data_IF_659208503418
#
_entry.id   IF_659208503418
#
_cell.length_a   1.000
_cell.length_b   1.000
_cell.length_c   1.000
_cell.angle_alpha   90.00
_cell.angle_beta   90.00
_cell.angle_gamma   90.00
#
_symmetry.space_group_name_H-M   'P 1'
#
loop_
_entity.id
_entity.type
_entity.pdbx_description
1 polymer ?
#
# COMPACT_ATOMS: atom_id res chain seq x y z
N UNK A 1 21.55 -25.42 -19.37
CA UNK A 1 22.29 -25.33 -20.50
C UNK A 1 23.83 -25.71 -20.30
N UNK A 2 24.51 -26.51 -21.10
CA UNK A 2 25.64 -26.73 -21.38
C UNK A 2 26.35 -25.72 -21.78
N UNK A 3 27.54 -25.83 -21.15
CA UNK A 3 28.97 -24.56 -21.46
C UNK A 3 30.67 -25.53 -21.61
N UNK A 4 30.42 -25.18 -23.26
CA UNK A 4 31.73 -26.31 -23.93
C UNK A 4 32.73 -25.72 -23.68
N UNK A 5 33.72 -26.37 -23.49
CA UNK A 5 35.12 -25.60 -23.55
C UNK A 5 35.23 -25.12 -24.88
N UNK A 6 36.14 -23.70 -24.49
CA UNK A 6 37.03 -23.21 -26.02
C UNK A 6 37.00 -23.26 -26.96
N UNK A 7 36.43 -23.24 -28.37
CA UNK A 7 37.02 -24.09 -29.32
C UNK A 7 35.92 -24.76 -29.87
N UNK A 8 35.32 -25.47 -28.61
CA UNK A 8 34.37 -26.86 -28.92
C UNK A 8 32.87 -26.12 -28.93
N UNK A 9 32.04 -25.87 -30.17
CA UNK A 9 30.76 -26.04 -30.49
C UNK A 9 29.63 -27.05 -30.16
N UNK A 10 29.91 -28.06 -29.87
CA UNK A 10 29.28 -28.98 -29.73
C UNK A 10 29.44 -30.00 -28.46
N UNK A 11 28.78 -31.31 -28.39
CA UNK A 11 29.38 -32.43 -27.52
C UNK A 11 30.04 -32.93 -28.20
N UNK A 12 29.59 -33.46 -29.73
CA UNK A 12 31.17 -34.52 -30.10
C UNK A 12 32.36 -33.38 -30.64
N UNK A 13 32.16 -32.13 -30.58
CA UNK A 13 33.86 -31.97 -30.81
C UNK A 13 34.53 -31.75 -29.21
N UNK A 14 33.86 -31.34 -28.60
CA UNK A 14 34.76 -31.92 -26.70
C UNK A 14 34.96 -33.47 -27.07
N UNK A 15 34.47 -34.32 -27.61
CA UNK A 15 34.43 -35.67 -27.26
C UNK A 15 35.69 -36.09 -28.02
N UNK A 16 36.12 -35.43 -29.29
CA UNK A 16 36.84 -35.45 -30.26
C UNK A 16 38.60 -34.85 -29.75
N UNK A 17 38.39 -33.62 -29.40
CA UNK A 17 39.35 -33.18 -28.62
C UNK A 17 39.90 -32.60 -27.56
N UNK A 18 38.95 -32.88 -26.53
CA UNK A 18 39.42 -32.91 -24.76
C UNK A 18 38.62 -34.34 -24.51
N UNK A 19 38.38 -35.01 -25.18
CA UNK A 19 37.70 -36.74 -24.65
C UNK A 19 36.46 -36.67 -23.35
N UNK A 20 36.36 -37.55 -23.35
CA UNK A 20 35.17 -38.48 -22.76
C UNK A 20 35.07 -37.46 -21.24
N UNK A 21 36.35 -37.89 -20.42
CA UNK A 21 36.29 -37.06 -18.89
C UNK A 21 35.74 -35.62 -18.89
N UNK A 22 36.12 -34.67 -20.61
CA UNK A 22 36.39 -33.29 -20.56
C UNK A 22 34.32 -33.04 -20.65
N UNK A 23 33.94 -33.91 -21.81
CA UNK A 23 32.19 -34.17 -22.26
C UNK A 23 31.48 -34.62 -20.87
N UNK A 24 31.80 -35.33 -20.06
CA UNK A 24 31.26 -36.00 -19.27
C UNK A 24 30.96 -34.71 -18.02
N UNK A 25 32.37 -33.93 -17.59
CA UNK A 25 32.39 -33.20 -16.69
C UNK A 25 31.52 -31.64 -17.12
N UNK A 26 31.47 -31.26 -18.34
CA UNK A 26 31.01 -30.25 -19.18
C UNK A 26 28.95 -30.42 -19.12
N UNK A 27 28.70 -32.10 -18.67
CA UNK A 27 27.31 -32.09 -18.90
C UNK A 27 27.55 -32.51 -17.36
N UNK A 28 27.90 -32.63 -16.55
CA UNK A 28 27.68 -32.66 -14.95
C UNK A 28 27.44 -31.61 -14.61
N UNK A 29 28.60 -30.68 -14.80
CA UNK A 29 28.49 -28.75 -14.23
C UNK A 29 27.34 -28.14 -15.15
N UNK A 30 26.29 -28.56 -15.96
CA UNK A 30 25.75 -28.08 -16.69
C UNK A 30 24.46 -27.35 -15.91
N UNK A 31 24.49 -25.85 -16.07
CA UNK A 31 22.89 -25.40 -15.57
C UNK A 31 22.07 -25.75 -16.18
N UNK A 32 21.17 -26.04 -14.77
CA UNK A 32 19.68 -26.06 -15.13
C UNK A 32 19.20 -24.93 -16.14
N UNK A 33 18.01 -25.23 -17.09
CA UNK A 33 18.01 -24.35 -17.66
C UNK A 33 16.44 -23.46 -17.13
N UNK A 34 16.61 -22.01 -17.18
CA UNK A 34 15.65 -21.30 -16.15
C UNK A 34 14.49 -21.52 -17.03
N UNK A 35 13.28 -22.16 -16.07
CA UNK A 35 11.90 -21.90 -16.27
C UNK A 35 11.50 -20.75 -15.76
N UNK A 36 11.05 -20.08 -17.35
CA UNK A 36 10.11 -18.87 -17.29
C UNK A 36 9.12 -18.79 -16.16
N UNK A 37 8.93 -17.74 -14.98
CA UNK A 37 8.63 -17.74 -13.65
C UNK A 37 8.44 -18.97 -12.41
N UNK A 38 9.60 -19.38 -12.70
CA UNK A 38 9.89 -20.41 -11.48
C UNK A 38 11.30 -20.16 -10.92
N UNK A 39 11.16 -19.18 -9.30
CA UNK A 39 12.24 -19.07 -8.79
C UNK A 39 12.60 -19.70 -7.38
N UNK A 40 13.94 -19.85 -7.07
CA UNK A 40 13.82 -20.31 -5.54
C UNK A 40 14.55 -18.80 -5.00
N UNK A 41 14.38 -19.31 -3.34
CA UNK A 41 13.99 -18.37 -1.94
C UNK A 41 15.55 -17.68 -2.46
N UNK A 42 16.81 -18.39 -2.68
CA UNK A 42 18.05 -18.20 -3.49
C UNK A 42 18.29 -17.22 -4.22
N UNK A 43 16.96 -16.92 -5.35
CA UNK A 43 16.88 -15.84 -5.85
C UNK A 43 16.51 -14.26 -5.45
N UNK A 44 15.78 -14.32 -4.24
CA UNK A 44 15.80 -13.30 -3.53
C UNK A 44 16.46 -13.25 -2.46
N UNK A 45 17.63 -13.68 -1.70
CA UNK A 45 18.30 -13.76 -0.63
C UNK A 45 18.38 -12.04 -0.17
N UNK A 46 18.75 -11.43 -1.13
CA UNK A 46 19.15 -9.76 -0.89
C UNK A 46 17.83 -8.91 -0.01
N UNK A 47 16.90 -9.59 -1.23
CA UNK A 47 15.18 -8.51 -0.36
C UNK A 47 15.13 -9.47 0.75
N UNK A 48 14.77 -10.75 0.99
CA UNK A 48 14.82 -11.68 2.08
C UNK A 48 15.74 -11.55 3.81
N UNK A 49 17.29 -10.39 3.46
CA UNK A 49 18.37 -10.01 4.25
C UNK A 49 18.09 -8.55 4.41
N UNK A 50 17.52 -8.15 3.64
CA UNK A 50 16.57 -6.18 3.62
C UNK A 50 15.50 -6.59 4.78
N UNK A 51 14.26 -7.49 4.45
CA UNK A 51 13.68 -7.88 5.35
C UNK A 51 14.00 -8.05 6.64
N UNK A 52 14.53 -8.76 7.35
CA UNK A 52 15.13 -9.14 8.14
C UNK A 52 15.72 -8.41 9.34
N UNK A 53 16.95 -7.62 8.16
CA UNK A 53 17.46 -5.96 9.03
C UNK A 53 16.38 -5.00 9.27
N UNK A 54 14.72 -4.90 8.60
CA UNK A 54 14.12 -3.53 8.69
C UNK A 54 13.85 -3.42 10.21
N UNK A 55 14.20 -2.25 10.55
CA UNK A 55 14.24 -1.96 12.11
C UNK A 55 12.65 -1.49 12.20
N UNK A 56 12.45 -1.92 13.53
CA UNK A 56 10.75 -1.19 14.02
C UNK A 56 10.60 0.16 13.44
N UNK A 57 9.07 0.64 13.26
CA UNK A 57 8.91 1.87 13.08
C UNK A 57 9.08 1.96 11.14
N UNK A 58 9.96 1.13 10.82
CA UNK A 58 9.77 1.34 9.28
C UNK A 58 8.47 1.13 8.39
N UNK A 59 8.41 1.70 6.91
CA UNK A 59 7.15 1.88 6.36
C UNK A 59 6.99 0.14 5.73
N UNK A 60 8.17 -0.41 6.10
CA UNK A 60 8.03 -2.07 5.69
C UNK A 60 7.36 -2.65 6.84
N UNK A 61 7.48 -2.49 8.53
CA UNK A 61 6.47 -2.70 9.64
C UNK A 61 4.80 -2.11 9.93
N UNK A 62 5.03 -1.36 8.75
CA UNK A 62 3.70 0.09 8.74
C UNK A 62 4.05 0.78 9.60
N UNK A 63 3.36 1.79 9.11
CA UNK A 63 3.25 3.16 9.68
C UNK A 63 1.88 3.40 10.80
N UNK A 64 2.45 4.50 12.00
CA UNK A 64 1.41 4.51 13.13
C UNK A 64 0.01 5.18 12.70
N UNK A 65 -1.06 4.38 12.73
CA UNK A 65 -2.02 5.39 13.35
C UNK A 65 -2.61 6.50 13.42
N UNK A 66 -1.73 7.00 14.51
CA UNK A 66 -1.47 8.13 15.11
C UNK A 66 -2.59 7.84 16.64
N UNK A 67 -2.67 6.54 16.73
CA UNK A 67 -3.44 5.93 18.40
C UNK A 67 -2.42 4.87 18.74
N UNK A 68 -1.92 5.65 19.90
CA UNK A 68 -0.82 4.81 20.61
C UNK A 68 -1.18 2.94 20.61
N UNK A 69 -2.33 3.57 21.52
CA UNK A 69 -3.21 2.06 21.46
C UNK A 69 -4.17 1.33 20.65
N UNK A 70 -3.80 1.85 19.40
CA UNK A 70 -4.01 0.98 18.16
C UNK A 70 -2.89 0.22 17.75
N UNK A 71 -1.65 1.50 17.82
CA UNK A 71 -0.37 0.77 17.12
C UNK A 71 0.39 -0.78 17.72
N UNK A 72 -0.18 -0.48 18.40
CA UNK A 72 0.66 -1.54 19.57
C UNK A 72 -0.48 -3.08 18.72
N UNK A 73 -1.54 -3.24 18.26
CA UNK A 73 -2.21 -4.51 17.64
C UNK A 73 -2.04 -4.21 16.28
N UNK A 74 -1.94 -2.86 15.22
CA UNK A 74 -2.23 -2.89 13.58
C UNK A 74 -1.56 -1.50 13.31
N UNK A 75 -0.73 -1.48 12.44
CA UNK A 75 -0.06 -0.68 11.63
C UNK A 75 -0.31 -0.48 10.31
N UNK A 76 -0.57 0.62 9.82
CA UNK A 76 -0.67 0.87 8.19
C UNK A 76 0.43 0.73 7.01
N UNK A 77 0.41 -0.78 6.36
CA UNK A 77 1.61 -1.08 5.66
C UNK A 77 1.17 -0.84 4.52
N UNK A 78 2.23 0.10 3.34
CA UNK A 78 1.69 0.37 1.97
C UNK A 78 1.45 -0.96 1.01
N UNK A 79 0.67 -0.95 0.31
CA UNK A 79 0.21 -2.22 -0.51
C UNK A 79 -0.34 -3.30 -0.10
N UNK A 80 -0.81 -3.14 1.38
CA UNK A 80 -1.46 -4.04 2.07
C UNK A 80 -2.86 -4.03 1.29
N UNK A 81 -4.05 -4.39 1.84
CA UNK A 81 -5.58 -4.90 1.62
C UNK A 81 -6.07 -4.69 2.91
N UNK A 82 -6.74 -3.87 3.57
CA UNK A 82 -7.28 -3.22 4.72
C UNK A 82 -8.64 -3.79 4.41
N UNK A 83 -9.56 -4.82 5.10
CA UNK A 83 -10.75 -5.06 5.51
C UNK A 83 -11.51 -4.52 6.56
N UNK A 84 -12.24 -3.81 6.84
CA UNK A 84 -13.00 -3.09 8.21
C UNK A 84 -14.71 -3.60 8.28
N UNK A 85 -14.81 -4.49 9.22
CA UNK A 85 -15.92 -5.32 9.22
C UNK A 85 -16.68 -4.34 10.66
N UNK A 86 -17.72 -4.63 11.14
CA UNK A 86 -18.51 -4.47 12.38
C UNK A 86 -20.13 -4.35 12.02
N UNK A 87 -21.03 -4.23 13.36
CA UNK A 87 -22.29 -4.35 12.85
C UNK A 87 -22.92 -2.66 12.26
N UNK A 88 -23.97 -2.14 11.79
CA UNK A 88 -24.11 -1.41 11.70
C UNK A 88 -24.33 0.15 12.37
N UNK A 89 -23.69 0.92 12.61
CA UNK A 89 -24.01 1.94 13.12
C UNK A 89 -22.82 2.33 13.99
N UNK A 90 -21.80 1.27 14.53
CA UNK A 90 -20.40 0.97 15.15
C UNK A 90 -19.44 2.20 14.90
N UNK A 91 -19.20 2.79 13.99
CA UNK A 91 -18.74 4.08 14.01
C UNK A 91 -17.57 3.44 12.49
N UNK A 92 -17.74 2.44 11.88
CA UNK A 92 -16.44 2.32 10.95
C UNK A 92 -15.92 3.36 10.25
N UNK A 93 -16.79 3.53 9.14
CA UNK A 93 -16.89 5.10 8.67
C UNK A 93 -16.16 6.29 9.46
N UNK A 94 -16.69 6.64 10.11
CA UNK A 94 -16.02 7.80 11.23
C UNK A 94 -14.50 7.44 11.64
N UNK A 95 -14.29 6.36 11.85
CA UNK A 95 -12.99 5.49 11.99
C UNK A 95 -11.53 5.53 10.96
N UNK A 96 -12.61 5.00 9.98
CA UNK A 96 -11.71 5.21 8.75
C UNK A 96 -11.06 6.90 8.33
N UNK A 97 -12.58 7.71 7.93
CA UNK A 97 -12.14 9.16 7.96
C UNK A 97 -10.87 9.96 9.20
N UNK A 98 -10.89 8.90 10.59
CA UNK A 98 -9.96 9.78 11.39
C UNK A 98 -8.72 9.19 11.03
N UNK A 99 -8.22 8.04 10.97
CA UNK A 99 -7.45 7.13 10.43
C UNK A 99 -7.20 7.60 9.07
N UNK A 100 -7.38 8.32 7.88
CA UNK A 100 -6.80 8.86 7.23
C UNK A 100 -6.55 10.33 6.94
N UNK A 101 -6.90 11.24 7.86
CA UNK A 101 -6.55 12.48 8.88
C UNK A 101 -5.50 12.30 9.05
N UNK A 102 -5.07 10.93 10.24
CA UNK A 102 -3.85 11.45 10.73
C UNK A 102 -2.92 10.54 9.90
N UNK A 103 -3.01 9.87 8.86
CA UNK A 103 -2.07 9.72 8.05
C UNK A 103 -1.44 10.35 7.11
N UNK A 104 -2.79 11.23 6.79
CA UNK A 104 -2.28 12.65 5.60
C UNK A 104 -1.14 13.65 6.68
N UNK A 105 -1.99 14.00 8.10
CA UNK A 105 -0.92 14.81 9.00
C UNK A 105 -0.02 14.37 9.22
N UNK A 106 0.18 13.11 9.47
CA UNK A 106 1.66 12.84 10.12
C UNK A 106 2.55 12.20 9.50
N UNK A 107 2.26 11.35 8.29
CA UNK A 107 2.67 10.78 7.09
C UNK A 107 3.09 11.11 5.64
N UNK A 108 1.80 12.34 5.67
CA UNK A 108 2.00 13.07 4.39
C UNK A 108 1.12 11.95 3.44
N UNK A 109 0.25 11.03 3.70
CA UNK A 109 -0.24 10.80 2.94
C UNK A 109 -1.56 11.48 2.27
N UNK A 110 -2.12 10.77 0.73
CA UNK A 110 -2.71 11.38 0.04
C UNK A 110 -3.72 9.99 -0.13
N UNK A 111 -4.91 10.52 -0.34
CA UNK A 111 -6.27 9.55 -0.64
C UNK A 111 -7.20 9.65 -1.74
N UNK A 112 -7.38 8.58 -2.75
CA UNK A 112 -8.75 8.30 -3.25
C UNK A 112 -9.85 7.97 -2.79
N UNK A 113 -11.15 8.69 -2.75
CA UNK A 113 -12.47 8.14 -1.50
C UNK A 113 -13.02 7.67 -3.03
N UNK A 114 -13.21 6.68 -2.60
CA UNK A 114 -15.04 6.31 -3.38
C UNK A 114 -15.57 5.84 -2.06
N UNK A 115 -16.68 6.74 -1.83
CA UNK A 115 -17.46 6.67 -1.33
C UNK A 115 -19.10 6.80 -1.99
N UNK A 116 -20.05 5.48 -1.63
CA UNK A 116 -21.09 5.33 -2.12
C UNK A 116 -21.93 5.90 -1.02
N UNK A 117 -21.85 6.29 0.07
CA UNK A 117 -22.89 6.61 1.37
C UNK A 117 -22.84 7.80 1.85
N UNK A 118 -21.84 8.64 1.64
CA UNK A 118 -21.94 10.04 1.82
C UNK A 118 -22.07 11.38 0.82
N UNK A 119 -22.98 11.95 0.98
CA UNK A 119 -23.35 12.85 0.23
C UNK A 119 -21.90 13.76 0.10
N UNK A 120 -21.07 14.41 -0.92
CA UNK A 120 -19.82 15.29 -0.74
C UNK A 120 -19.78 15.81 -0.32
N UNK A 121 -20.68 16.96 0.23
CA UNK A 121 -20.62 18.14 1.53
C UNK A 121 -20.45 17.57 2.62
N UNK A 122 -21.50 16.27 2.98
CA UNK A 122 -21.04 16.04 4.70
C UNK A 122 -20.14 15.07 4.64
N UNK A 123 -19.38 14.40 3.80
CA UNK A 123 -18.11 13.77 3.86
C UNK A 123 -17.02 15.06 3.90
N UNK A 124 -16.76 16.17 2.73
CA UNK A 124 -16.02 16.88 3.25
C UNK A 124 -15.95 17.83 4.72
N UNK A 125 -17.44 18.05 5.39
CA UNK A 125 -17.67 18.47 6.68
C UNK A 125 -16.84 17.01 7.34
N UNK A 126 -16.96 15.89 7.31
CA UNK A 126 -16.83 14.92 8.49
C UNK A 126 -14.86 15.37 8.63
N UNK A 127 -14.54 15.33 7.67
CA UNK A 127 -12.78 15.03 7.22
C UNK A 127 -12.37 16.43 7.48
N UNK A 128 -13.18 17.47 7.12
CA UNK A 128 -12.64 18.91 8.07
C UNK A 128 -12.59 19.21 9.36
N UNK A 129 -14.18 18.50 10.41
CA UNK A 129 -14.25 18.84 11.88
C UNK A 129 -12.88 17.55 12.47
N UNK A 130 -12.30 16.30 11.75
CA UNK A 130 -11.26 16.03 12.23
C UNK A 130 -10.37 16.29 12.25
N UNK A 131 -9.76 16.98 11.24
CA UNK A 131 -8.61 18.29 10.41
C UNK A 131 -8.61 18.82 11.68
N UNK A 132 -9.16 19.76 11.89
CA UNK A 132 -9.50 21.07 12.27
C UNK A 132 -9.58 20.59 13.72
N UNK A 133 -10.08 19.65 14.24
CA UNK A 133 -10.78 19.28 15.78
C UNK A 133 -11.85 20.46 16.09
N UNK A 134 -12.42 21.25 15.32
CA UNK A 134 -13.59 22.18 15.63
C UNK A 134 -15.09 21.73 14.92
N UNK A 135 -16.10 21.80 15.76
CA UNK A 135 -17.09 21.44 14.89
C UNK A 135 -17.73 22.02 13.96
N UNK A 136 -18.33 22.04 13.39
CA UNK A 136 -19.32 22.65 11.76
C UNK A 136 -20.02 23.25 12.12
N UNK A 137 -20.95 22.75 13.23
CA UNK A 137 -22.20 23.41 14.18
C UNK A 137 -22.29 23.25 15.32
N UNK A 138 -22.60 24.11 16.00
CA UNK A 138 -22.52 24.88 17.30
C UNK A 138 -23.51 23.86 18.06
N UNK A 139 -23.16 23.24 19.22
CA UNK A 139 -23.67 22.37 20.04
C UNK A 139 -24.00 21.01 19.62
N UNK A 140 -22.80 20.62 18.69
CA UNK A 140 -22.81 19.31 18.17
C UNK A 140 -22.33 18.42 18.84
N UNK A 141 -22.35 17.31 19.90
CA UNK A 141 -21.37 16.38 20.62
C UNK A 141 -21.10 16.97 22.30
N UNK A 142 -22.32 17.86 22.51
CA UNK A 142 -22.52 17.77 23.74
C UNK A 142 -21.88 18.71 24.74
N UNK A 143 -20.92 19.56 23.87
CA UNK A 143 -20.24 20.77 24.43
C UNK A 143 -20.61 21.77 23.88
N UNK A 144 -20.40 22.95 24.77
CA UNK A 144 -20.39 24.09 24.89
C UNK A 144 -19.24 24.47 23.74
N UNK A 145 -18.74 24.34 22.53
CA UNK A 145 -17.69 24.38 21.37
C UNK A 145 -18.53 25.29 20.87
N UNK A 146 -18.04 26.59 20.79
CA UNK A 146 -17.99 27.42 19.29
C UNK A 146 -17.99 26.78 17.90
N UNK A 147 -18.63 27.28 16.99
CA UNK A 147 -18.64 26.75 15.59
C UNK A 147 -17.17 26.80 14.90
N UNK A 148 -16.94 26.54 14.06
CA UNK A 148 -15.62 26.35 13.46
C UNK A 148 -15.77 28.14 12.85
N UNK A 149 -14.66 28.83 12.59
CA UNK A 149 -14.72 30.42 12.21
C UNK A 149 -14.86 29.75 10.59
N UNK A 150 -14.85 30.97 9.37
CA UNK A 150 -15.05 30.91 8.18
C UNK A 150 -13.37 30.34 7.43
N UNK A 151 -12.72 31.20 7.97
CA UNK A 151 -11.39 30.91 7.78
C UNK A 151 -10.53 29.40 7.89
N UNK A 152 -11.06 28.94 9.16
CA UNK A 152 -10.66 27.34 9.68
C UNK A 152 -11.27 26.82 8.78
N UNK A 153 -12.53 27.16 8.10
CA UNK A 153 -13.27 25.85 6.99
C UNK A 153 -12.60 26.33 6.14
N UNK A 154 -12.22 27.44 5.27
CA UNK A 154 -11.24 27.05 4.30
C UNK A 154 -10.39 27.21 4.13
N UNK A 155 -9.53 27.18 5.29
CA UNK A 155 -8.11 26.47 5.40
C UNK A 155 -8.02 24.58 5.58
N UNK A 156 -9.48 24.22 6.34
CA UNK A 156 -9.71 22.98 6.08
C UNK A 156 -10.07 22.09 4.57
N UNK A 157 -10.87 23.42 4.11
CA UNK A 157 -11.40 22.27 2.56
C UNK A 157 -9.92 22.42 1.40
N UNK A 158 -9.16 23.97 1.68
CA UNK A 158 -7.92 24.08 1.06
C UNK A 158 -6.84 22.62 1.37
N UNK A 159 -6.74 21.81 2.87
CA UNK A 159 -6.08 20.89 3.02
C UNK A 159 -6.67 19.74 2.38
N UNK A 160 -7.84 19.86 2.48
CA UNK A 160 -9.02 18.51 1.93
C UNK A 160 -8.30 18.17 0.19
N UNK A 161 -8.01 19.58 -0.29
CA UNK A 161 -7.78 19.63 -1.59
C UNK A 161 -6.59 19.20 -2.23
N UNK A 162 -5.73 19.09 -1.05
CA UNK A 162 -4.20 18.83 -1.06
C UNK A 162 -3.91 17.69 -0.89
N UNK A 163 -5.12 17.03 -0.49
CA UNK A 163 -4.76 15.32 0.83
C UNK A 163 -5.67 14.34 -0.16
N UNK A 164 -6.55 15.05 -0.45
CA UNK A 164 -8.18 13.65 -1.17
C UNK A 164 -8.79 14.07 -2.56
N UNK A 165 -8.64 13.16 -3.51
CA UNK A 165 -9.36 13.36 -4.17
C UNK A 165 -11.14 12.44 -4.38
N UNK A 166 -11.54 12.79 -5.06
CA UNK A 166 -13.15 12.09 -4.61
C UNK A 166 -12.93 11.21 -6.21
N UNK A 167 -13.49 9.98 -6.48
CA UNK A 167 -13.79 8.71 -7.91
C UNK A 167 -14.97 8.99 -7.31
N UNK A 168 -15.84 9.61 -8.46
CA UNK A 168 -17.28 9.48 -8.65
C UNK A 168 -17.61 9.47 -10.07
N UNK A 169 -18.64 8.33 -11.10
CA UNK A 169 -19.21 8.52 -12.02
C UNK A 169 -20.40 9.77 -12.14
N UNK A 170 -19.70 10.51 -13.41
CA UNK A 170 -20.24 11.72 -13.88
C UNK A 170 -21.62 11.37 -13.50
N UNK A 171 -22.35 9.95 -14.38
CA UNK A 171 -23.83 9.93 -14.28
C UNK A 171 -24.52 9.31 -13.25
N UNK A 172 -24.10 9.63 -11.96
CA UNK A 172 -24.88 8.78 -10.47
C UNK A 172 -25.14 7.27 -10.22
N UNK A 173 -24.11 6.63 -11.47
CA UNK A 173 -24.15 5.36 -11.77
C UNK A 173 -23.20 4.80 -10.69
N UNK A 174 -23.24 3.59 -10.06
CA UNK A 174 -22.12 3.00 -9.45
C UNK A 174 -20.92 2.77 -9.91
N UNK A 175 -19.82 3.05 -9.39
CA UNK A 175 -18.65 2.53 -10.65
C UNK A 175 -18.43 0.83 -10.36
N UNK A 176 -18.23 0.35 -11.27
CA UNK A 176 -18.09 -0.96 -11.17
C UNK A 176 -16.10 -1.23 -10.88
N UNK A 177 -15.86 -1.89 -10.43
CA UNK A 177 -14.32 -2.41 -10.14
C UNK A 177 -13.44 -2.29 -11.53
N UNK A 178 -14.07 -2.97 -12.93
CA UNK A 178 -13.12 -2.11 -13.92
C UNK A 178 -13.14 -0.87 -14.74
N UNK A 179 -14.26 -0.16 -14.03
CA UNK A 179 -14.22 1.37 -14.26
C UNK A 179 -12.95 2.08 -12.97
N UNK A 180 -12.63 1.56 -11.88
CA UNK A 180 -11.72 1.99 -10.52
C UNK A 180 -10.35 1.53 -11.05
N UNK A 181 -10.59 0.36 -11.65
CA UNK A 181 -9.05 0.15 -11.81
C UNK A 181 -8.80 0.60 -13.23
#
# INVERSE_FOLDING_TARGET
>A
RVHWPEGCKDANDVLQTEGEAALRGSIENAEGFPLRGLFRFSDFEDDISQYFGVEEGSEMKGVSTGWASVDNHYRVVPGELTVITGVPNSGKSEWVDALMCNLAVQHGWTFALCSMENKVHEHARKLVEKYTGEPWFEGKYGGKKARMRPETMRQGLHWLDNQFVLIRHEDDELPSVDWII
#
